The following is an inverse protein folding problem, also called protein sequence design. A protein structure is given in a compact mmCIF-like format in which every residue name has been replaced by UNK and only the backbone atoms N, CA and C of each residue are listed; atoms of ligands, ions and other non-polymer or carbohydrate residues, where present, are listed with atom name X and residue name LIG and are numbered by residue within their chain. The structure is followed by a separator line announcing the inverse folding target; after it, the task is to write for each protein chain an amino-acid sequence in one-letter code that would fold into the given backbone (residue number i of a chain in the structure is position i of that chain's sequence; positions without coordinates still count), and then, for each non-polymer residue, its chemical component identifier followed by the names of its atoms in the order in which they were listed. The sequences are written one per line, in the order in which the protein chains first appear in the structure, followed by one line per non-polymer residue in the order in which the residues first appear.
data_IF_467653541567
#
_entry.id   IF_467653541567
#
_cell.length_a   1.000
_cell.length_b   1.000
_cell.length_c   1.000
_cell.angle_alpha   90.00
_cell.angle_beta   90.00
_cell.angle_gamma   90.00
#
_symmetry.space_group_name_H-M   'P 1'
#
loop_
_entity.id
_entity.type
_entity.pdbx_description
1 polymer ?
#
# COMPACT_ATOMS: atom_id res chain seq x y z
N UNK A 1 -10.60 9.86 -15.33
CA UNK A 1 -10.99 8.33 -15.27
C UNK A 1 -12.58 8.86 -14.87
N UNK A 2 -13.38 9.64 -15.52
CA UNK A 2 -15.09 9.30 -15.35
C UNK A 2 -15.71 9.47 -14.45
N UNK A 3 -14.90 10.63 -13.22
CA UNK A 3 -15.03 10.77 -11.99
C UNK A 3 -14.35 9.26 -11.10
N UNK A 4 -14.03 8.74 -11.05
CA UNK A 4 -13.44 7.53 -10.56
C UNK A 4 -12.31 7.49 -9.94
N UNK A 5 -12.09 7.02 -8.62
CA UNK A 5 -10.32 6.82 -7.94
C UNK A 5 -9.83 6.00 -8.45
N UNK A 6 -8.64 6.19 -9.13
CA UNK A 6 -7.78 5.33 -9.88
C UNK A 6 -6.74 5.20 -9.16
N UNK A 7 -5.99 4.05 -9.20
CA UNK A 7 -4.83 3.47 -8.90
C UNK A 7 -3.81 2.73 -9.62
N UNK A 8 -2.65 3.37 -9.71
CA UNK A 8 -1.54 2.91 -10.88
C UNK A 8 -0.60 2.02 -9.92
N UNK A 9 -0.49 0.90 -10.56
CA UNK A 9 0.24 -0.60 -9.98
C UNK A 9 1.58 -0.28 -10.36
N UNK A 10 2.79 -0.24 -9.75
CA UNK A 10 4.24 0.25 -10.63
C UNK A 10 4.76 -1.82 -10.52
N UNK A 11 4.58 -2.38 -9.74
CA UNK A 11 4.68 -4.15 -9.66
C UNK A 11 6.66 -3.83 -9.06
N UNK A 12 6.68 -3.18 -7.72
CA UNK A 12 8.21 -2.51 -7.34
C UNK A 12 9.09 -3.58 -7.71
N UNK A 13 9.11 -5.20 -7.71
CA UNK A 13 9.91 -5.94 -8.10
C UNK A 13 10.50 -6.21 -8.85
N UNK A 14 10.02 -5.38 -10.26
CA UNK A 14 11.12 -5.83 -11.50
C UNK A 14 11.49 -4.11 -11.75
N UNK A 15 11.02 -3.22 -10.76
CA UNK A 15 11.59 -1.92 -11.23
C UNK A 15 12.78 -1.32 -9.88
N UNK A 16 13.77 -0.72 -10.88
CA UNK A 16 14.70 0.17 -10.19
C UNK A 16 14.20 0.90 -9.28
N UNK A 17 15.66 1.76 -8.74
CA UNK A 17 14.50 3.05 -7.30
C UNK A 17 14.76 4.20 -8.25
N UNK A 18 15.09 4.38 -9.38
CA UNK A 18 14.99 5.77 -10.53
C UNK A 18 13.60 5.26 -11.09
N UNK A 19 13.15 3.82 -11.50
CA UNK A 19 11.98 3.97 -12.33
C UNK A 19 10.92 4.28 -11.47
N UNK A 20 10.74 3.95 -10.18
CA UNK A 20 9.88 4.15 -8.90
C UNK A 20 9.58 5.74 -8.72
N UNK A 21 10.96 6.02 -8.79
CA UNK A 21 10.48 7.83 -8.70
C UNK A 21 9.62 8.72 -10.14
N UNK A 22 10.23 8.39 -10.98
CA UNK A 22 9.76 8.76 -12.47
C UNK A 22 8.05 8.62 -12.67
N UNK A 23 8.13 7.19 -11.84
CA UNK A 23 6.65 6.85 -12.07
C UNK A 23 5.57 7.41 -10.72
N UNK A 24 6.01 8.01 -9.76
CA UNK A 24 5.43 8.80 -8.82
C UNK A 24 5.15 10.33 -9.66
N UNK A 25 6.40 10.57 -10.08
CA UNK A 25 5.88 12.32 -10.53
C UNK A 25 4.81 12.09 -12.28
N UNK A 26 5.10 10.71 -12.78
CA UNK A 26 4.02 10.84 -13.64
C UNK A 26 2.93 11.21 -13.12
N UNK A 27 2.68 10.40 -12.08
CA UNK A 27 1.40 9.76 -11.62
C UNK A 27 0.96 11.38 -10.56
N UNK A 28 1.65 11.96 -10.17
CA UNK A 28 1.35 13.70 -10.19
C UNK A 28 0.81 14.49 -10.80
N UNK A 29 1.81 14.82 -12.04
CA UNK A 29 1.42 15.36 -13.55
C UNK A 29 0.34 14.90 -13.80
N UNK A 30 -0.42 13.47 -13.63
CA UNK A 30 -1.51 13.07 -14.21
C UNK A 30 -2.75 12.82 -13.54
N UNK A 31 -2.46 13.46 -12.02
CA UNK A 31 -3.45 13.18 -11.03
C UNK A 31 -4.04 11.95 -10.74
N UNK A 32 -3.56 11.15 -10.47
CA UNK A 32 -3.70 9.76 -10.00
C UNK A 32 -4.14 9.90 -8.32
N UNK A 33 -5.11 9.00 -7.82
CA UNK A 33 -5.52 8.90 -6.43
C UNK A 33 -4.55 8.29 -5.56
N UNK A 34 -4.10 6.89 -6.24
CA UNK A 34 -3.05 6.16 -5.45
C UNK A 34 -1.62 5.55 -6.41
N UNK A 35 -0.68 5.70 -5.96
CA UNK A 35 0.41 4.52 -6.18
C UNK A 35 0.22 3.65 -5.33
N UNK A 36 0.37 2.27 -5.95
CA UNK A 36 0.47 0.94 -5.44
C UNK A 36 1.93 0.42 -5.41
N UNK A 37 2.34 -0.52 -4.94
CA UNK A 37 3.84 -1.05 -4.61
C UNK A 37 3.55 -2.56 -5.79
N UNK A 38 2.19 -3.02 -5.43
CA UNK A 38 2.11 -4.65 -6.09
C UNK A 38 1.29 -4.91 -6.63
N UNK A 39 1.16 -6.16 -7.69
CA UNK A 39 0.03 -7.05 -7.62
C UNK A 39 -0.77 -7.82 -7.07
N UNK A 40 0.72 -8.61 -6.26
CA UNK A 40 0.91 -9.74 -5.64
C UNK A 40 1.20 -11.02 -6.54
N UNK A 41 1.24 -11.41 -7.63
CA UNK A 41 1.40 -11.88 -8.66
C UNK A 41 2.76 -11.77 -8.79
N UNK A 42 3.26 -10.96 -9.06
CA UNK A 42 4.96 -10.71 -9.15
C UNK A 42 5.84 -11.96 -8.21
N UNK A 43 7.19 -11.20 -8.35
CA UNK A 43 8.28 -12.09 -7.23
C UNK A 43 8.24 -11.36 -6.14
N UNK A 44 7.61 -10.37 -5.57
CA UNK A 44 8.10 -9.60 -4.67
C UNK A 44 6.85 -8.73 -4.31
N UNK A 45 6.63 -8.64 -2.82
CA UNK A 45 5.59 -7.78 -2.51
C UNK A 45 5.85 -5.74 -2.07
N UNK A 46 5.23 -5.48 -1.12
CA UNK A 46 5.50 -4.06 -0.48
C UNK A 46 6.87 -4.27 0.37
N UNK A 47 7.51 -3.79 0.64
CA UNK A 47 8.83 -3.71 1.34
C UNK A 47 8.70 -1.91 1.83
N UNK A 48 9.26 -1.95 2.86
CA UNK A 48 9.45 -0.10 3.79
C UNK A 48 10.08 0.40 3.56
N UNK A 49 11.17 0.58 2.99
CA UNK A 49 12.30 0.78 1.82
C UNK A 49 11.33 1.55 0.46
N UNK A 50 9.97 0.78 -0.34
CA UNK A 50 9.24 1.26 -1.13
C UNK A 50 8.69 2.06 -0.55
N UNK A 51 7.63 1.78 0.05
CA UNK A 51 6.98 2.72 0.77
C UNK A 51 7.49 4.04 1.10
N UNK A 52 8.66 3.89 1.99
CA UNK A 52 9.22 5.59 2.12
C UNK A 52 9.86 5.88 0.63
N UNK A 53 10.20 4.99 -0.27
CA UNK A 53 10.65 6.41 -1.35
C UNK A 53 9.59 6.60 -1.94
N UNK A 54 8.07 5.87 -2.27
CA UNK A 54 7.02 6.07 -3.04
C UNK A 54 6.80 7.39 -2.39
N UNK A 55 6.34 7.51 -0.94
CA UNK A 55 5.79 8.43 -0.23
C UNK A 55 6.55 9.65 -0.01
N UNK A 56 8.01 9.73 -0.23
CA UNK A 56 8.68 10.79 -1.00
C UNK A 56 8.81 11.22 -2.06
N UNK A 57 8.69 10.90 -3.19
CA UNK A 57 8.49 11.17 -4.48
C UNK A 57 7.09 11.23 -4.96
N UNK A 58 6.17 10.52 -4.53
CA UNK A 58 4.71 11.16 -4.51
C UNK A 58 4.18 12.69 -4.11
N UNK A 59 3.44 13.67 -4.56
CA UNK A 59 3.27 14.83 -4.40
C UNK A 59 2.30 14.48 -3.33
N UNK A 60 1.71 15.60 -2.02
CA UNK A 60 0.74 15.36 -1.03
C UNK A 60 -0.77 14.86 -1.62
N UNK A 61 -1.47 15.39 -2.63
CA UNK A 61 -2.26 14.95 -2.98
C UNK A 61 -2.41 13.12 -3.53
N UNK A 62 -1.34 12.54 -4.40
CA UNK A 62 -1.26 11.58 -4.39
C UNK A 62 -0.98 10.43 -3.25
N UNK A 63 -1.86 9.76 -3.37
CA UNK A 63 -1.58 8.79 -1.64
C UNK A 63 -1.00 7.29 -2.35
N UNK A 64 -0.66 6.86 -0.88
CA UNK A 64 0.29 5.57 -1.13
C UNK A 64 -0.20 4.45 -0.70
N UNK A 65 -0.67 3.23 -1.78
CA UNK A 65 -1.05 1.98 -0.98
C UNK A 65 -0.32 1.05 -1.08
N UNK A 66 0.08 0.36 -0.01
CA UNK A 66 0.73 -0.85 0.04
C UNK A 66 -0.01 -1.99 0.00
N UNK A 67 0.27 -2.96 -1.59
CA UNK A 67 0.16 -4.05 -1.59
C UNK A 67 1.07 -5.52 -1.93
N UNK A 68 0.68 -6.43 -1.35
CA UNK A 68 1.82 -7.32 -1.61
C UNK A 68 2.06 -8.29 -0.49
N UNK A 69 1.72 -9.75 0.46
CA UNK A 69 2.75 -9.51 1.44
C UNK A 69 2.43 -8.83 3.04
N UNK A 70 1.70 -8.32 2.87
CA UNK A 70 1.01 -7.72 4.42
C UNK A 70 -0.04 -8.59 4.92
N UNK A 71 0.71 -9.60 5.92
CA UNK A 71 -0.14 -10.62 6.31
C UNK A 71 -0.10 -10.73 8.15
N UNK A 72 0.26 -9.43 8.59
CA UNK A 72 -0.26 -9.00 10.46
C UNK A 72 -0.57 -7.89 10.37
N UNK A 73 -0.99 -7.70 11.30
CA UNK A 73 -1.07 -6.07 12.51
C UNK A 73 0.28 -5.62 12.18
N UNK A 74 0.89 -5.95 13.26
CA UNK A 74 2.38 -5.07 12.72
C UNK A 74 3.26 -4.43 11.44
N UNK A 75 3.38 -5.60 10.37
CA UNK A 75 3.28 -5.07 9.49
C UNK A 75 2.30 -4.33 8.39
N UNK A 76 0.88 -4.13 9.09
CA UNK A 76 0.21 -2.94 8.23
C UNK A 76 0.24 -1.71 9.49
N UNK A 77 0.54 -1.52 10.45
CA UNK A 77 1.58 -0.89 11.09
C UNK A 77 2.52 -0.07 10.90
N UNK A 78 3.83 -1.00 10.64
CA UNK A 78 5.02 -0.42 9.82
C UNK A 78 4.03 0.04 8.70
N UNK A 79 3.82 -0.18 7.19
CA UNK A 79 3.46 0.12 6.22
C UNK A 79 2.51 1.58 6.62
N UNK A 80 1.86 1.68 7.67
CA UNK A 80 0.87 2.95 7.79
C UNK A 80 2.26 3.73 8.20
N UNK A 81 3.15 3.73 9.12
CA UNK A 81 4.13 4.47 9.89
C UNK A 81 5.32 4.90 8.55
N UNK A 82 5.19 4.26 7.59
CA UNK A 82 5.77 4.71 6.27
C UNK A 82 5.54 5.26 5.42
N UNK A 83 3.83 5.80 5.56
CA UNK A 83 3.41 6.12 4.88
C UNK A 83 2.05 6.22 3.88
N UNK A 84 2.18 4.85 3.90
CA UNK A 84 0.97 3.99 3.13
C UNK A 84 -0.51 4.36 3.88
N UNK A 85 -1.59 5.25 3.08
CA UNK A 85 -2.55 5.70 3.50
C UNK A 85 -4.09 4.25 3.34
N UNK A 86 -3.61 3.15 2.26
CA UNK A 86 -4.25 2.31 1.80
C UNK A 86 -3.71 1.04 2.11
N UNK A 87 -4.01 0.30 2.64
CA UNK A 87 -3.69 -1.67 2.39
C UNK A 87 -4.51 -2.46 1.60
N UNK A 88 -3.76 -2.93 0.70
CA UNK A 88 -4.27 -4.33 0.26
C UNK A 88 -3.65 -5.87 0.67
N UNK A 89 -4.90 -6.10 1.45
CA UNK A 89 -4.37 -8.02 1.71
C UNK A 89 -5.83 -8.70 1.74
N UNK A 90 -5.06 -10.04 1.39
CA UNK A 90 -6.48 -11.05 1.42
C UNK A 90 -7.20 -11.53 3.03
N UNK A 91 -5.98 -11.21 4.15
CA UNK A 91 -6.14 -11.58 5.56
C UNK A 91 -6.75 -10.70 6.47
N UNK A 92 -7.23 -9.78 5.62
CA UNK A 92 -7.99 -8.51 6.06
C UNK A 92 -8.87 -9.45 7.67
N UNK A 93 -9.26 -10.33 7.72
CA UNK A 93 -9.87 -10.82 8.79
C UNK A 93 -8.99 -10.83 9.89
N UNK A 94 -7.78 -11.82 9.73
CA UNK A 94 -6.78 -12.04 10.68
C UNK A 94 -6.00 -11.02 11.37
N UNK A 95 -5.90 -9.82 10.33
CA UNK A 95 -5.06 -8.99 10.68
C UNK A 95 -6.04 -8.03 11.59
N UNK A 96 -7.40 -7.35 11.64
CA UNK A 96 -7.82 -6.95 12.67
C UNK A 96 -8.95 -7.67 13.76
N UNK A 97 -8.81 -8.70 13.30
CA UNK A 97 -8.62 -9.64 15.05
C UNK A 97 -8.01 -9.51 15.58
N UNK A 98 -6.24 -9.13 15.02
CA UNK A 98 -5.21 -9.55 16.21
C UNK A 98 -5.01 -7.67 16.95
N UNK A 99 -6.11 -6.60 15.85
CA UNK A 99 -6.08 -5.31 16.34
C UNK A 99 -7.19 -5.32 17.44
N UNK A 100 -8.35 -6.03 17.44
CA UNK A 100 -9.48 -6.11 18.54
C UNK A 100 -8.86 -6.74 19.69
N UNK A 101 -8.11 -7.89 19.70
CA UNK A 101 -7.15 -8.41 20.84
C UNK A 101 -6.46 -7.59 21.57
N UNK A 102 -5.73 -7.00 20.71
CA UNK A 102 -5.17 -5.88 21.20
C UNK A 102 -5.83 -4.73 22.16
N UNK A 103 -7.18 -4.11 21.65
CA UNK A 103 -7.89 -3.39 22.14
C UNK A 103 -9.15 -3.91 23.26
N UNK A 104 -8.68 -5.29 23.31
CA UNK A 104 -9.58 -5.85 24.34
C UNK A 104 -11.62 -6.02 23.72
N UNK A 105 -11.08 -6.30 22.38
CA UNK A 105 -12.63 -6.24 22.17
C UNK A 105 -13.24 -7.86 21.27
N UNK A 106 -14.06 -7.70 20.93
CA UNK A 106 -14.25 -8.88 20.61
C UNK A 106 -13.79 -9.49 19.54
N UNK A 107 -14.16 -10.65 18.55
CA UNK A 107 -13.19 -11.10 17.56
C UNK A 107 -14.58 -10.65 16.48
N UNK A 108 -13.73 -10.50 14.87
CA UNK A 108 -14.76 -10.08 14.18
C UNK A 108 -15.69 -11.92 13.57
N UNK A 109 -16.80 -12.03 13.42
CA UNK A 109 -17.08 -13.30 12.92
C UNK A 109 -17.81 -12.73 11.61
N UNK A 110 -17.37 -12.67 10.54
CA UNK A 110 -17.66 -13.20 9.20
C UNK A 110 -18.48 -14.15 8.65
N UNK A 111 -19.42 -13.87 8.57
CA UNK A 111 -20.63 -15.09 8.06
C UNK A 111 -20.11 -14.96 6.15
#
# INVERSE_FOLDING_TARGET
AAGRKVKVIFENCYLQEHHKRRLCEICGELNADWVKTSTGFGTGGATIEDLKLMRACSPPHVQVKAAGGIRSFDALLQARAAGATRIGASRTAEILDECRRRLGLPPIHVD
#
